data_IF_548543309764
#
_entry.id   IF_548543309764
#
_cell.length_a   1.000
_cell.length_b   1.000
_cell.length_c   1.000
_cell.angle_alpha   90.00
_cell.angle_beta   90.00
_cell.angle_gamma   90.00
#
_symmetry.space_group_name_H-M   'P 1'
#
loop_
_entity.id
_entity.type
_entity.pdbx_description
1 polymer ?
#
# COMPACT_ATOMS: atom_id res chain seq x y z
N UNK A 1 -35.21 35.74 30.38
CA UNK A 1 -34.60 34.61 30.09
C UNK A 1 -34.58 34.40 28.24
N UNK A 2 -33.32 35.44 27.51
CA UNK A 2 -33.31 35.28 26.29
C UNK A 2 -32.92 34.11 25.57
N UNK A 3 -33.89 33.80 24.73
CA UNK A 3 -33.69 32.01 24.10
C UNK A 3 -32.59 32.74 22.55
N UNK A 4 -31.48 31.92 22.62
CA UNK A 4 -30.68 31.71 21.84
C UNK A 4 -31.30 31.55 20.29
N UNK A 5 -30.39 32.35 19.39
CA UNK A 5 -30.98 32.40 17.65
C UNK A 5 -30.10 31.08 17.04
N UNK A 6 -30.60 30.60 16.12
CA UNK A 6 -30.10 29.58 15.28
C UNK A 6 -30.67 29.68 14.08
N UNK A 7 -30.08 30.09 12.89
CA UNK A 7 -31.00 29.71 11.45
C UNK A 7 -29.59 29.21 11.00
N UNK A 8 -29.67 28.27 10.26
CA UNK A 8 -28.64 27.88 9.34
C UNK A 8 -28.73 26.05 9.62
N UNK A 9 -29.28 25.48 9.30
CA UNK A 9 -29.25 24.03 8.57
C UNK A 9 -29.26 23.93 7.17
N UNK A 10 -28.63 24.40 6.25
CA UNK A 10 -28.20 24.73 5.15
C UNK A 10 -27.65 22.51 4.87
N UNK A 11 -29.07 22.14 4.03
CA UNK A 11 -28.45 20.81 3.81
C UNK A 11 -27.64 20.52 2.57
N UNK A 12 -26.49 20.53 2.53
CA UNK A 12 -25.84 20.72 0.82
C UNK A 12 -25.43 19.48 1.18
N UNK A 13 -26.16 18.93 -0.21
CA UNK A 13 -26.35 17.31 -0.72
C UNK A 13 -24.66 17.33 -1.10
N UNK A 14 -23.54 16.50 -1.35
CA UNK A 14 -22.37 16.07 -1.72
C UNK A 14 -22.51 15.76 -3.06
N UNK A 15 -22.70 16.39 -3.76
CA UNK A 15 -22.95 16.61 -5.59
C UNK A 15 -21.66 15.17 -5.79
N UNK A 16 -22.15 14.27 -5.45
CA UNK A 16 -21.33 13.26 -6.33
C UNK A 16 -20.89 12.97 -7.89
N UNK A 17 -19.57 13.72 -8.76
CA UNK A 17 -20.06 14.03 -9.93
C UNK A 17 -19.06 12.40 -10.37
N UNK A 18 -20.08 11.33 -10.63
CA UNK A 18 -20.19 10.24 -11.70
C UNK A 18 -19.24 10.51 -12.36
N UNK A 19 -17.89 10.67 -12.31
CA UNK A 19 -17.06 10.80 -13.70
C UNK A 19 -17.32 9.03 -14.01
N UNK A 20 -17.47 9.38 -15.04
CA UNK A 20 -17.83 8.12 -15.97
C UNK A 20 -16.07 7.70 -16.50
N UNK A 21 -15.97 6.00 -16.62
CA UNK A 21 -14.37 5.89 -16.96
C UNK A 21 -14.02 6.72 -18.81
N UNK A 22 -13.51 7.84 -18.84
CA UNK A 22 -13.25 7.89 -20.45
C UNK A 22 -11.99 7.19 -20.81
N UNK A 23 -12.18 6.86 -21.96
CA UNK A 23 -11.32 5.45 -22.53
C UNK A 23 -9.90 6.83 -22.59
N UNK A 24 -9.19 6.75 -21.47
CA UNK A 24 -8.17 7.41 -21.44
C UNK A 24 -6.56 6.98 -21.49
N UNK A 25 -6.80 5.65 -22.01
CA UNK A 25 -5.36 4.54 -22.38
C UNK A 25 -5.51 3.89 -23.35
N UNK A 26 -5.50 4.80 -24.23
CA UNK A 26 -5.07 3.51 -25.94
C UNK A 26 -3.75 3.22 -25.56
N UNK A 27 -2.46 3.75 -24.84
CA UNK A 27 -1.54 3.18 -24.81
C UNK A 27 -1.39 2.56 -23.59
N UNK A 28 -0.86 1.14 -24.20
CA UNK A 28 -0.61 0.07 -22.39
C UNK A 28 0.63 0.84 -21.85
N UNK A 29 0.33 0.83 -20.68
CA UNK A 29 1.29 1.36 -19.30
C UNK A 29 2.42 1.13 -19.56
N UNK A 30 3.19 -0.19 -20.14
CA UNK A 30 4.34 -0.95 -20.35
C UNK A 30 5.04 -0.03 -21.56
N UNK A 31 4.47 0.62 -22.54
CA UNK A 31 4.65 1.01 -23.41
C UNK A 31 5.37 3.03 -23.08
N UNK A 32 4.54 3.58 -21.83
CA UNK A 32 4.63 4.51 -21.35
C UNK A 32 6.00 5.00 -21.43
N UNK A 33 6.91 5.93 -21.25
CA UNK A 33 8.53 6.16 -20.46
C UNK A 33 8.10 6.57 -19.48
N UNK A 34 7.34 7.21 -18.85
CA UNK A 34 6.93 7.94 -17.95
C UNK A 34 5.28 7.37 -17.04
N UNK A 35 5.63 6.67 -16.37
CA UNK A 35 4.02 6.88 -15.52
C UNK A 35 4.12 7.36 -14.05
N UNK A 36 2.61 7.90 -13.98
CA UNK A 36 2.53 8.32 -12.43
C UNK A 36 2.79 7.34 -11.31
N UNK A 37 2.91 7.99 -10.51
CA UNK A 37 3.08 7.70 -9.31
C UNK A 37 2.19 6.69 -8.50
N UNK A 38 0.59 6.74 -8.79
CA UNK A 38 -0.49 6.14 -8.40
C UNK A 38 -0.42 5.08 -9.29
N UNK A 39 -0.43 5.11 -10.78
CA UNK A 39 -0.29 4.19 -11.84
C UNK A 39 1.03 2.93 -11.41
N UNK A 40 2.27 3.29 -10.84
CA UNK A 40 3.14 2.37 -10.68
C UNK A 40 2.77 1.75 -9.41
N UNK A 41 2.10 2.71 -8.69
CA UNK A 41 1.36 1.48 -7.38
C UNK A 41 0.67 0.69 -7.69
N UNK A 42 -0.73 0.80 -8.47
CA UNK A 42 -1.43 0.31 -8.96
C UNK A 42 -0.85 -1.36 -9.36
N UNK A 43 -0.19 -1.12 -10.73
CA UNK A 43 0.15 -2.02 -11.48
C UNK A 43 1.25 -2.91 -11.21
N UNK A 44 2.37 -2.60 -9.52
CA UNK A 44 2.79 -3.47 -8.77
C UNK A 44 2.44 -3.68 -7.79
N UNK A 45 1.52 -3.40 -7.44
CA UNK A 45 0.80 -3.43 -5.88
C UNK A 45 1.92 -3.19 -4.33
N UNK A 46 2.69 -2.17 -4.97
CA UNK A 46 3.59 -2.11 -4.20
C UNK A 46 2.64 -0.44 -3.27
N UNK A 47 2.93 0.19 -2.26
CA UNK A 47 2.73 1.00 -1.75
C UNK A 47 3.17 2.77 -2.41
N UNK A 48 2.72 3.59 -2.97
CA UNK A 48 3.23 4.91 -3.12
C UNK A 48 4.82 5.24 -1.87
N UNK A 49 4.30 5.02 -0.80
CA UNK A 49 5.34 5.43 0.24
C UNK A 49 6.57 3.85 0.30
N UNK A 50 6.35 2.89 0.05
CA UNK A 50 7.54 2.00 -0.78
C UNK A 50 8.41 1.82 -1.58
N UNK A 51 7.35 2.74 -2.67
CA UNK A 51 8.33 2.92 -3.87
C UNK A 51 9.08 4.07 -4.22
N UNK A 52 9.07 5.33 -2.81
CA UNK A 52 10.00 6.04 -2.37
C UNK A 52 11.03 5.75 -1.70
N UNK A 53 10.66 4.49 -1.07
CA UNK A 53 12.03 3.98 -0.55
C UNK A 53 12.82 3.06 -1.47
N UNK A 54 12.11 2.49 -2.54
CA UNK A 54 12.93 1.74 -3.10
C UNK A 54 13.67 2.86 -4.30
N UNK A 55 13.13 4.24 -4.27
CA UNK A 55 13.88 4.89 -5.38
C UNK A 55 15.44 5.35 -4.54
N UNK A 56 15.11 5.66 -3.37
CA UNK A 56 16.58 5.80 -2.01
C UNK A 56 17.24 4.67 -2.11
N UNK A 57 16.49 3.30 -2.43
CA UNK A 57 17.66 2.60 -2.63
C UNK A 57 18.34 2.10 -3.87
N UNK A 58 18.08 3.19 -4.89
CA UNK A 58 19.11 3.41 -5.88
C UNK A 58 17.70 2.22 -6.99
N UNK A 59 16.82 1.39 -6.47
CA UNK A 59 15.92 0.26 -7.11
C UNK A 59 15.23 0.91 -8.40
N UNK A 60 14.93 2.14 -7.90
CA UNK A 60 13.63 2.56 -8.92
C UNK A 60 13.93 3.98 -9.38
N UNK A 61 13.98 5.03 -10.54
CA UNK A 61 14.29 6.31 -10.44
C UNK A 61 13.01 7.20 -10.73
N UNK A 62 12.96 8.17 -10.00
CA UNK A 62 12.03 8.94 -9.79
C UNK A 62 12.07 9.87 -10.54
N UNK A 63 11.19 10.73 -11.41
CA UNK A 63 11.38 12.34 -12.15
C UNK A 63 9.99 13.28 -11.78
N UNK A 64 10.65 13.97 -11.67
CA UNK A 64 9.61 15.31 -11.59
C UNK A 64 9.38 16.17 -12.88
N UNK A 65 8.27 16.36 -12.90
CA UNK A 65 7.60 16.46 -14.13
C UNK A 65 6.72 17.67 -14.09
N UNK A 66 6.74 18.75 -14.08
CA UNK A 66 5.67 20.27 -14.30
C UNK A 66 4.86 19.23 -13.06
N UNK A 67 5.58 19.34 -12.02
CA UNK A 67 5.54 19.37 -10.65
C UNK A 67 4.88 18.36 -10.16
N UNK A 68 4.67 17.23 -10.97
CA UNK A 68 4.72 15.97 -10.42
C UNK A 68 5.58 14.67 -10.59
N UNK A 69 5.58 14.07 -9.56
CA UNK A 69 6.79 12.79 -9.80
C UNK A 69 6.01 11.44 -10.31
N UNK A 70 6.68 10.89 -11.64
CA UNK A 70 6.44 9.76 -12.10
C UNK A 70 8.07 9.27 -12.11
N UNK A 71 7.28 7.61 -12.39
CA UNK A 71 8.46 6.54 -12.56
C UNK A 71 9.04 5.90 -13.52
N UNK A 72 10.15 6.13 -13.79
CA UNK A 72 10.47 5.69 -15.22
C UNK A 72 10.53 4.17 -15.57
N UNK A 73 9.64 3.71 -16.14
CA UNK A 73 9.26 2.82 -16.95
C UNK A 73 9.49 1.47 -16.91
N UNK A 74 11.18 1.31 -17.64
CA UNK A 74 11.68 0.66 -17.55
C UNK A 74 12.45 -0.22 -16.11
N UNK A 75 12.50 0.98 -15.20
CA UNK A 75 12.96 0.56 -14.09
C UNK A 75 11.78 -0.21 -13.29
N UNK A 76 10.62 -0.19 -13.44
CA UNK A 76 9.55 -0.54 -13.08
C UNK A 76 9.31 -2.00 -13.56
N UNK A 77 9.28 -2.26 -15.06
CA UNK A 77 9.65 -3.30 -15.58
C UNK A 77 10.12 -4.14 -15.35
N UNK A 78 11.74 -4.55 -14.77
CA UNK A 78 12.58 -4.72 -14.31
C UNK A 78 12.58 -4.94 -12.75
N UNK A 79 11.94 -3.76 -11.88
CA UNK A 79 11.63 -4.47 -10.86
C UNK A 79 10.54 -5.61 -10.61
N UNK A 80 9.48 -6.01 -11.42
CA UNK A 80 8.47 -6.76 -11.62
C UNK A 80 8.62 -8.04 -12.33
N UNK A 81 9.41 -7.77 -12.88
CA UNK A 81 10.68 -9.10 -13.71
C UNK A 81 11.50 -9.95 -13.00
N UNK A 82 12.16 -8.90 -11.78
CA UNK A 82 12.78 -9.45 -10.65
C UNK A 82 12.04 -9.84 -9.28
N UNK A 83 10.64 -9.81 -9.60
CA UNK A 83 10.18 -10.50 -8.13
C UNK A 83 10.68 -12.10 -8.18
N UNK A 84 10.83 -12.43 -7.21
CA UNK A 84 11.02 -14.24 -6.68
C UNK A 84 9.51 -14.32 -6.83
N UNK A 85 9.80 -15.73 -7.19
CA UNK A 85 8.10 -16.49 -7.11
C UNK A 85 7.73 -16.64 -5.36
N UNK A 86 6.48 -16.44 -4.93
CA UNK A 86 6.44 -16.52 -3.86
C UNK A 86 6.33 -17.60 -3.51
N UNK A 87 6.76 -17.91 -1.87
CA UNK A 87 6.91 -18.85 -1.81
C UNK A 87 6.53 -18.81 -0.13
N UNK A 88 5.48 -19.82 0.49
CA UNK A 88 5.30 -20.11 1.77
C UNK A 88 6.70 -20.15 2.46
N UNK A 89 6.40 -19.14 3.74
CA UNK A 89 7.24 -18.69 4.93
C UNK A 89 7.60 -19.23 6.09
N UNK A 90 8.26 -20.35 6.69
CA UNK A 90 8.41 -20.95 7.57
C UNK A 90 8.68 -20.01 9.03
N UNK A 91 8.33 -18.59 9.02
CA UNK A 91 8.35 -17.56 9.95
C UNK A 91 7.74 -17.44 11.01
N UNK A 92 6.70 -18.64 10.79
CA UNK A 92 5.53 -18.76 12.22
C UNK A 92 6.36 -19.16 12.85
N UNK A 93 7.36 -20.59 12.24
CA UNK A 93 7.68 -21.15 13.26
C UNK A 93 8.56 -21.16 14.66
N UNK A 94 9.14 -19.94 14.32
CA UNK A 94 9.73 -19.28 16.03
C UNK A 94 8.70 -18.67 16.64
N UNK A 95 7.89 -18.08 16.13
CA UNK A 95 6.74 -17.63 16.97
C UNK A 95 6.25 -18.73 17.48
N UNK A 96 5.41 -20.26 16.97
CA UNK A 96 5.09 -21.31 17.24
C UNK A 96 5.73 -22.06 18.63
N UNK A 97 6.76 -21.48 18.10
CA UNK A 97 8.51 -22.34 19.52
C UNK A 97 8.14 -21.61 20.63
N UNK A 98 8.06 -20.42 20.62
CA UNK A 98 8.17 -20.01 21.74
C UNK A 98 7.12 -19.54 22.32
N UNK A 99 6.03 -19.86 21.87
CA UNK A 99 4.60 -19.80 22.61
C UNK A 99 4.25 -21.06 22.63
N UNK A 100 4.52 -22.24 22.45
CA UNK A 100 4.82 -23.61 23.01
C UNK A 100 5.82 -23.83 24.52
N UNK A 101 6.90 -23.14 24.44
CA UNK A 101 7.94 -22.80 25.38
C UNK A 101 6.90 -22.54 26.70
N UNK A 102 6.33 -21.30 26.33
CA UNK A 102 5.95 -20.38 27.32
C UNK A 102 4.15 -20.91 28.09
N UNK A 103 3.84 -21.95 27.39
CA UNK A 103 2.51 -22.46 28.01
C UNK A 103 3.62 -23.92 28.11
N UNK A 104 4.65 -24.46 28.08
CA UNK A 104 4.94 -26.01 28.87
C UNK A 104 5.88 -25.00 30.26
N UNK A 105 6.28 -23.75 30.39
CA UNK A 105 6.40 -23.15 31.10
C UNK A 105 5.40 -23.16 32.63
N UNK A 106 4.38 -22.31 32.13
CA UNK A 106 3.24 -22.27 32.55
C UNK A 106 2.48 -23.01 33.15
N UNK A 107 2.55 -24.23 32.65
CA UNK A 107 2.01 -25.55 33.10
C UNK A 107 3.09 -26.15 34.09
N UNK A 108 4.25 -26.68 33.77
CA UNK A 108 4.94 -26.58 35.38
C UNK A 108 4.79 -25.74 36.27
N UNK A 109 4.62 -23.99 36.26
CA UNK A 109 4.70 -23.24 37.74
C UNK A 109 3.23 -23.57 37.95
N UNK A 110 2.49 -23.65 37.13
CA UNK A 110 0.83 -23.44 37.74
C UNK A 110 0.45 -25.33 38.42
N UNK A 111 1.37 -26.41 38.44
CA UNK A 111 0.82 -27.50 38.97
C UNK A 111 0.20 -28.69 38.59
N UNK A 112 0.29 -29.44 37.80
CA UNK A 112 -0.93 -30.52 37.62
C UNK A 112 -1.31 -30.63 39.57
N UNK A 113 -2.27 -30.00 39.74
CA UNK A 113 -3.11 -30.70 40.78
C UNK A 113 -3.94 -31.61 40.08
N UNK A 114 -3.65 -33.02 40.79
CA UNK A 114 -4.37 -33.71 40.54
C UNK A 114 -4.01 -34.53 41.90
#
# INVERSE_FOLDING_TARGET
>A
MLSTKDPRSSTAVPRTRKTSPSKKDELPWSERPLVPLQLASQVSGISSTSIYRMASQGRLVLRRVAGRVLVETPGLVKLIGSAEPWAPSDRGKAARAKRSELARASWRTSGGAA
#
